data_IF_255746173225
#
_entry.id   IF_255746173225
#
_cell.length_a   1.000
_cell.length_b   1.000
_cell.length_c   1.000
_cell.angle_alpha   90.00
_cell.angle_beta   90.00
_cell.angle_gamma   90.00
#
_symmetry.space_group_name_H-M   'P 1'
#
loop_
_entity.id
_entity.type
_entity.pdbx_description
1 polymer ?
#
# COMPACT_ATOMS: atom_id res chain seq x y z
N UNK A 1 -0.54 -2.82 50.47
CA UNK A 1 -1.46 -1.19 50.84
C UNK A 1 -2.18 -1.55 49.28
N UNK A 2 -1.67 -2.65 47.85
CA UNK A 2 -2.34 -2.87 47.12
C UNK A 2 -4.28 -3.27 47.22
N UNK A 3 -4.09 -4.15 48.40
CA UNK A 3 -5.60 -5.00 48.55
C UNK A 3 -6.61 -3.84 49.39
N UNK A 4 -5.87 -2.69 50.13
CA UNK A 4 -7.21 -2.01 50.49
C UNK A 4 -7.50 -0.68 49.28
N UNK A 5 -6.99 -0.83 48.68
CA UNK A 5 -7.15 0.00 47.54
C UNK A 5 -8.30 -0.83 46.53
N UNK A 6 -8.40 -1.73 46.35
CA UNK A 6 -9.16 -2.74 45.64
C UNK A 6 -9.93 -2.99 46.58
N UNK A 7 -10.24 -2.94 47.85
CA UNK A 7 -11.54 -2.78 48.71
C UNK A 7 -12.69 -1.60 48.54
N UNK A 8 -11.34 -0.58 48.52
CA UNK A 8 -12.86 0.58 48.31
C UNK A 8 -13.63 0.95 47.39
N UNK A 9 -12.97 0.34 46.10
CA UNK A 9 -13.96 0.25 44.84
C UNK A 9 -15.40 -0.72 45.25
N UNK A 10 -15.48 -0.78 45.98
CA UNK A 10 -16.67 -2.12 46.60
C UNK A 10 -17.65 -2.21 47.30
N UNK A 11 -16.91 -1.00 48.28
CA UNK A 11 -17.94 -1.20 49.46
C UNK A 11 -18.89 0.23 50.09
N UNK A 12 -19.88 0.50 49.90
CA UNK A 12 -21.11 0.76 50.67
C UNK A 12 -21.54 2.50 50.07
N UNK A 13 -22.37 2.30 48.97
CA UNK A 13 -23.59 2.92 49.07
C UNK A 13 -25.13 2.38 48.80
N UNK A 14 -25.41 1.99 49.37
CA UNK A 14 -27.06 2.22 49.16
C UNK A 14 -27.94 2.38 48.57
N UNK A 15 -28.74 1.11 48.09
CA UNK A 15 -30.13 1.24 47.45
C UNK A 15 -29.89 2.26 45.98
N UNK A 16 -30.45 0.97 44.88
CA UNK A 16 -30.66 1.38 43.64
C UNK A 16 -29.71 0.86 42.37
N UNK A 17 -30.55 -0.68 41.94
CA UNK A 17 -29.75 -1.43 41.04
C UNK A 17 -29.12 -0.28 39.76
N UNK A 18 -28.07 -0.13 39.75
CA UNK A 18 -27.10 -0.03 38.74
C UNK A 18 -26.43 -1.55 38.28
N UNK A 19 -26.65 -2.10 37.20
CA UNK A 19 -25.40 -3.13 36.48
C UNK A 19 -24.58 -2.13 36.01
N UNK A 20 -23.51 -2.35 36.88
CA UNK A 20 -21.75 -2.18 36.90
C UNK A 20 -21.93 -3.41 35.40
N UNK A 21 -21.91 -2.46 34.21
CA UNK A 21 -21.16 -3.23 33.18
C UNK A 21 -19.73 -3.31 33.15
N UNK A 22 -19.42 -4.31 33.13
CA UNK A 22 -17.55 -4.09 33.71
C UNK A 22 -16.94 -3.49 32.17
N UNK A 23 -16.36 -2.39 31.86
CA UNK A 23 -15.62 -2.14 30.94
C UNK A 23 -13.97 -2.70 30.83
N UNK A 24 -14.05 -4.36 30.48
CA UNK A 24 -13.07 -4.83 29.91
C UNK A 24 -11.89 -4.03 29.42
N UNK A 25 -12.09 -3.43 28.69
CA UNK A 25 -11.39 -2.79 27.26
C UNK A 25 -10.84 -1.71 28.29
N UNK A 26 -11.50 -0.52 29.36
CA UNK A 26 -11.26 0.44 30.07
C UNK A 26 -10.08 -0.72 30.77
N UNK A 27 -10.22 -1.65 31.66
CA UNK A 27 -9.31 -2.49 32.64
C UNK A 27 -8.00 -2.92 31.95
N UNK A 28 -8.49 -3.24 31.04
CA UNK A 28 -6.81 -3.95 30.33
C UNK A 28 -5.90 -2.23 29.57
N UNK A 29 -7.10 -1.12 29.25
CA UNK A 29 -5.91 -0.37 28.79
C UNK A 29 -5.38 0.43 29.67
N UNK A 30 -5.44 0.40 30.67
CA UNK A 30 -4.80 1.13 32.03
C UNK A 30 -3.88 -0.33 32.46
N UNK A 31 -4.21 -1.41 32.46
CA UNK A 31 -3.17 -2.16 32.83
C UNK A 31 -2.28 -2.03 32.09
N UNK A 32 -2.41 -2.21 30.70
CA UNK A 32 -0.90 -1.73 29.53
C UNK A 32 -0.26 -0.50 30.03
N UNK A 33 -1.09 0.78 29.74
CA UNK A 33 -0.26 1.47 29.93
C UNK A 33 0.63 1.85 31.18
N UNK A 34 -0.12 1.18 32.57
CA UNK A 34 0.77 1.23 33.84
C UNK A 34 2.16 0.10 33.18
N UNK A 35 1.70 -0.82 33.24
CA UNK A 35 3.05 -1.79 32.98
C UNK A 35 4.13 -1.64 31.97
N UNK A 36 3.53 -1.10 30.88
CA UNK A 36 4.32 -0.10 28.90
C UNK A 36 5.15 1.04 29.76
N UNK A 37 4.67 1.75 30.81
CA UNK A 37 5.43 3.08 31.17
C UNK A 37 6.70 2.64 32.14
N UNK A 38 6.09 1.36 32.97
CA UNK A 38 7.05 0.95 34.44
C UNK A 38 8.36 0.20 33.16
N UNK A 39 7.76 -0.41 32.54
CA UNK A 39 9.06 -1.43 31.61
C UNK A 39 9.88 -0.65 30.90
N UNK A 40 8.89 0.31 29.99
CA UNK A 40 10.14 1.10 28.66
C UNK A 40 10.32 2.88 29.41
N UNK A 41 10.75 2.93 30.29
CA UNK A 41 11.47 4.22 30.88
C UNK A 41 10.16 5.53 30.49
N UNK A 42 8.51 5.29 30.99
CA UNK A 42 7.51 5.84 30.82
C UNK A 42 6.97 6.15 29.59
N UNK A 43 7.71 5.26 28.42
CA UNK A 43 6.71 5.68 27.37
C UNK A 43 5.09 4.66 27.40
N UNK A 44 4.15 5.53 26.94
CA UNK A 44 3.07 5.01 26.66
C UNK A 44 2.72 3.85 26.00
N UNK A 45 2.01 3.42 25.97
CA UNK A 45 1.32 1.75 25.48
C UNK A 45 1.34 2.10 23.96
N UNK A 46 0.95 3.18 23.76
CA UNK A 46 0.27 3.51 21.96
C UNK A 46 1.90 3.61 21.25
N UNK A 47 2.91 4.54 21.89
CA UNK A 47 4.01 4.94 21.80
C UNK A 47 4.92 3.59 21.16
N UNK A 48 5.09 2.21 22.20
CA UNK A 48 5.50 1.40 21.98
C UNK A 48 5.67 0.52 20.87
N UNK A 49 7.07 0.15 20.93
CA UNK A 49 7.51 -1.06 19.71
C UNK A 49 6.93 -2.36 19.77
N UNK A 50 6.92 -3.20 18.74
CA UNK A 50 6.24 -4.34 18.75
C UNK A 50 6.71 -5.44 19.90
N UNK A 51 7.74 -5.20 19.87
CA UNK A 51 8.41 -5.91 21.03
C UNK A 51 8.14 -5.70 22.09
N UNK A 52 7.84 -4.41 22.69
CA UNK A 52 7.57 -4.01 24.09
C UNK A 52 6.23 -3.80 24.68
N UNK A 53 5.10 -3.82 23.11
CA UNK A 53 4.14 -4.38 23.12
C UNK A 53 3.56 -5.96 23.63
N UNK A 54 4.98 -6.60 23.30
CA UNK A 54 3.93 -7.85 23.18
C UNK A 54 4.44 -8.48 24.48
N UNK A 55 5.82 -7.83 25.09
CA UNK A 55 5.94 -8.63 26.45
C UNK A 55 5.09 -7.89 27.65
N UNK A 56 4.16 -6.81 27.44
CA UNK A 56 3.35 -6.56 28.43
C UNK A 56 2.06 -7.01 27.99
N UNK A 57 1.80 -7.45 26.99
CA UNK A 57 0.59 -8.46 26.85
C UNK A 57 0.95 -9.72 27.04
N UNK A 58 2.17 -10.14 27.44
CA UNK A 58 2.08 -11.34 28.38
C UNK A 58 2.06 -11.63 29.62
N UNK A 59 1.95 -10.81 30.39
CA UNK A 59 1.44 -10.40 31.41
C UNK A 59 0.74 -11.04 32.35
N UNK A 60 0.73 -12.06 33.66
CA UNK A 60 -0.52 -12.49 34.29
C UNK A 60 -1.80 -12.39 33.75
N UNK A 61 -1.57 -11.10 34.36
CA UNK A 61 -2.68 -10.09 35.05
C UNK A 61 -3.65 -9.72 33.81
N UNK A 62 -2.92 -9.31 32.48
CA UNK A 62 -2.78 -8.74 31.27
C UNK A 62 -3.90 -10.01 30.83
N UNK A 63 -3.25 -11.55 30.80
CA UNK A 63 -3.29 -12.51 30.36
C UNK A 63 -4.94 -12.90 30.76
N UNK A 64 -5.01 -12.67 31.50
CA UNK A 64 -6.20 -13.46 32.74
C UNK A 64 -7.62 -12.54 32.43
N UNK A 65 -7.31 -11.16 32.15
CA UNK A 65 -8.00 -9.91 31.63
C UNK A 65 -8.53 -10.33 30.52
N UNK A 66 -8.03 -10.75 29.48
CA UNK A 66 -7.82 -11.20 28.08
C UNK A 66 -8.75 -12.38 28.25
N UNK A 67 -8.16 -13.51 28.33
CA UNK A 67 -9.29 -14.68 28.52
C UNK A 67 -10.85 -14.51 29.11
N UNK A 68 -11.02 -13.77 30.52
CA UNK A 68 -12.00 -13.17 30.85
C UNK A 68 -12.97 -12.34 29.42
N UNK A 69 -12.19 -11.46 28.92
CA UNK A 69 -12.67 -10.82 27.83
C UNK A 69 -13.56 -11.64 26.79
N UNK A 70 -12.81 -12.67 26.44
CA UNK A 70 -12.55 -13.57 25.14
C UNK A 70 -13.47 -14.08 25.37
N UNK A 71 -14.04 -15.06 26.83
CA UNK A 71 -14.72 -16.01 27.22
C UNK A 71 -16.34 -15.16 27.26
N UNK A 72 -16.50 -13.79 27.37
CA UNK A 72 -17.77 -12.96 27.44
C UNK A 72 -17.97 -12.77 26.39
N UNK A 73 -17.01 -12.09 25.21
CA UNK A 73 -17.32 -12.00 23.77
C UNK A 73 -17.52 -13.44 22.91
N UNK A 74 -17.08 -14.47 23.24
CA UNK A 74 -17.34 -15.79 22.55
C UNK A 74 -19.43 -15.74 22.96
N UNK A 75 -19.46 -15.41 24.68
CA UNK A 75 -20.56 -15.45 24.84
C UNK A 75 -21.85 -14.59 24.69
N UNK A 76 -21.22 -13.40 23.85
CA UNK A 76 -22.09 -12.43 23.45
C UNK A 76 -22.02 -11.78 21.89
N UNK A 77 -21.43 -13.20 21.58
CA UNK A 77 -21.82 -13.79 20.15
C UNK A 77 -21.05 -12.65 18.87
N UNK A 78 -20.07 -12.20 19.18
CA UNK A 78 -19.24 -11.13 18.15
C UNK A 78 -18.78 -12.41 17.23
N UNK A 79 -18.97 -12.00 16.00
CA UNK A 79 -18.56 -13.15 15.22
C UNK A 79 -17.28 -12.50 14.31
N UNK A 80 -16.55 -11.78 15.06
CA UNK A 80 -15.38 -11.32 14.82
C UNK A 80 -14.52 -12.55 15.95
N UNK A 81 -14.76 -12.70 16.74
CA UNK A 81 -13.32 -13.34 17.66
C UNK A 81 -14.11 -14.72 17.51
N UNK A 82 -14.80 -15.18 16.50
CA UNK A 82 -15.00 -16.95 16.31
C UNK A 82 -14.51 -17.09 14.55
N UNK A 83 -14.30 -16.35 14.02
CA UNK A 83 -13.80 -16.04 12.49
C UNK A 83 -12.22 -16.33 12.47
N UNK A 84 -11.75 -14.91 13.32
CA UNK A 84 -10.73 -14.06 13.13
C UNK A 84 -9.50 -15.53 12.82
N UNK A 85 -8.89 -15.83 13.84
CA UNK A 85 -8.15 -17.03 14.28
C UNK A 85 -7.48 -17.42 13.16
N UNK A 86 -9.18 -18.16 12.58
CA UNK A 86 -8.69 -19.10 11.71
C UNK A 86 -8.44 -18.52 10.33
N UNK A 87 -9.18 -17.54 9.82
CA UNK A 87 -8.76 -16.26 8.89
C UNK A 87 -7.32 -16.63 8.73
N UNK A 88 -7.07 -15.49 9.98
CA UNK A 88 -5.20 -15.59 10.06
C UNK A 88 -4.74 -16.70 9.86
N UNK A 89 -4.56 -18.26 10.17
CA UNK A 89 -3.80 -19.35 9.57
C UNK A 89 -3.85 -19.24 8.40
N UNK A 90 -5.24 -19.44 7.76
CA UNK A 90 -5.72 -19.18 6.19
C UNK A 90 -4.76 -18.36 5.49
N UNK A 91 -5.08 -17.00 5.86
CA UNK A 91 -4.26 -16.56 5.22
C UNK A 91 -2.75 -16.69 5.14
N UNK A 92 -2.16 -16.73 6.81
CA UNK A 92 -0.63 -17.29 6.36
C UNK A 92 -0.21 -18.43 5.50
N UNK A 93 -1.10 -19.20 5.66
CA UNK A 93 -1.10 -20.79 4.48
C UNK A 93 -1.01 -20.06 3.37
N UNK A 94 -1.66 -19.35 2.97
CA UNK A 94 -1.90 -19.06 1.13
C UNK A 94 -0.68 -17.91 1.17
N UNK A 95 0.29 -17.39 2.06
CA UNK A 95 1.15 -17.02 1.84
C UNK A 95 2.33 -17.06 1.55
N UNK A 96 2.78 -18.18 2.26
CA UNK A 96 3.46 -19.46 2.57
C UNK A 96 3.71 -20.19 1.48
N UNK A 97 2.25 -20.69 0.67
CA UNK A 97 1.90 -22.02 0.01
C UNK A 97 1.51 -21.92 -1.07
N UNK A 98 0.48 -20.77 -1.25
CA UNK A 98 -0.86 -20.12 -2.42
C UNK A 98 -1.47 -21.08 -1.97
N UNK A 99 -1.88 -21.56 -0.89
CA UNK A 99 -3.27 -22.40 -0.43
C UNK A 99 -3.79 -22.21 0.64
N UNK A 100 -4.53 -23.00 0.85
CA UNK A 100 -5.41 -22.55 2.33
C UNK A 100 -4.64 -24.28 2.93
N UNK A 101 -5.07 -24.25 4.81
CA UNK A 101 -4.44 -25.18 5.33
C UNK A 101 -5.06 -26.48 5.12
N UNK A 102 -6.04 -26.63 4.26
CA UNK A 102 -6.97 -27.76 3.86
C UNK A 102 -6.23 -28.26 2.15
N UNK A 103 -4.96 -27.37 1.99
CA UNK A 103 -4.34 -27.57 0.48
C UNK A 103 -5.25 -27.16 -0.88
N UNK A 104 -6.19 -26.61 -0.38
CA UNK A 104 -7.04 -25.77 -1.36
C UNK A 104 -6.25 -24.67 -2.12
N UNK A 105 -5.79 -24.95 -3.88
CA UNK A 105 -5.10 -23.54 -4.32
C UNK A 105 -6.26 -22.23 -4.15
N UNK A 106 -5.42 -21.78 -3.48
CA UNK A 106 -5.74 -20.14 -3.66
C UNK A 106 -4.76 -19.14 -4.85
N UNK A 107 -3.39 -19.11 -4.77
CA UNK A 107 -2.33 -18.37 -5.32
C UNK A 107 -1.99 -19.03 -6.42
N UNK A 108 -1.28 -18.69 -7.97
CA UNK A 108 -0.25 -19.61 -8.65
C UNK A 108 1.10 -18.69 -7.94
N UNK A 109 1.39 -17.94 -7.36
CA UNK A 109 2.57 -17.93 -6.59
C UNK A 109 2.53 -16.95 -5.12
N UNK A 110 3.58 -17.27 -4.68
CA UNK A 110 3.74 -16.72 -3.55
C UNK A 110 4.59 -15.42 -3.41
N UNK A 111 4.34 -14.37 -2.50
CA UNK A 111 5.29 -13.01 -2.74
C UNK A 111 6.56 -13.40 -2.54
N UNK A 112 7.14 -14.30 -1.72
CA UNK A 112 8.79 -14.76 -1.57
C UNK A 112 9.36 -15.30 -2.92
N UNK A 113 7.97 -15.69 -3.77
CA UNK A 113 8.43 -16.50 -5.66
C UNK A 113 8.45 -15.32 -6.33
N UNK A 114 8.01 -14.05 -6.13
CA UNK A 114 7.82 -12.94 -6.96
C UNK A 114 9.51 -12.67 -6.90
N UNK A 115 9.43 -11.96 -5.37
CA UNK A 115 10.54 -11.08 -4.73
C UNK A 115 11.63 -12.15 -5.24
N UNK A 116 12.22 -13.36 -5.20
CA UNK A 116 12.77 -14.38 -5.72
C UNK A 116 13.10 -14.25 -6.82
N UNK A 117 11.88 -14.03 -7.75
CA UNK A 117 12.63 -14.05 -9.49
C UNK A 117 12.65 -12.73 -9.82
N UNK A 118 12.53 -11.47 -9.40
CA UNK A 118 12.93 -10.04 -9.70
C UNK A 118 14.41 -10.46 -9.44
N UNK A 119 14.60 -10.58 -8.12
CA UNK A 119 16.10 -10.42 -7.69
C UNK A 119 17.08 -11.34 -8.86
N UNK A 120 16.29 -12.42 -8.93
CA UNK A 120 17.53 -13.09 -10.02
C UNK A 120 16.91 -12.44 -11.39
N UNK A 121 16.04 -11.31 -11.86
CA UNK A 121 16.12 -10.85 -13.12
C UNK A 121 15.34 -11.97 -13.83
N UNK A 122 14.62 -13.11 -13.49
CA UNK A 122 13.79 -13.87 -13.56
C UNK A 122 12.41 -12.92 -14.69
N UNK A 123 11.97 -11.95 -13.76
CA UNK A 123 10.75 -11.07 -14.04
C UNK A 123 11.13 -9.49 -14.45
N UNK A 124 10.54 -8.85 -14.84
CA UNK A 124 10.80 -7.55 -14.86
C UNK A 124 9.76 -7.26 -14.19
N UNK A 125 10.26 -5.45 -13.28
CA UNK A 125 9.37 -4.66 -12.12
C UNK A 125 7.70 -4.78 -12.34
N UNK A 126 7.77 -4.88 -13.93
CA UNK A 126 6.17 -4.15 -14.13
C UNK A 126 5.35 -5.99 -14.38
N UNK A 127 5.80 -6.67 -14.40
CA UNK A 127 5.46 -8.50 -14.60
C UNK A 127 5.43 -9.01 -12.99
N UNK A 128 6.05 -8.13 -12.05
CA UNK A 128 6.51 -8.23 -10.32
C UNK A 128 5.04 -7.50 -9.81
N UNK A 129 4.80 -6.01 -10.38
CA UNK A 129 3.94 -5.42 -9.83
C UNK A 129 2.51 -5.98 -9.98
N UNK A 130 2.54 -6.57 -11.56
CA UNK A 130 1.17 -7.55 -12.09
C UNK A 130 0.84 -8.26 -11.48
N UNK A 131 1.94 -9.50 -10.91
CA UNK A 131 1.48 -10.48 -9.77
C UNK A 131 1.00 -9.92 -8.88
N UNK A 132 2.09 -8.71 -7.70
CA UNK A 132 2.00 -8.97 -6.68
C UNK A 132 0.96 -8.29 -6.58
N UNK A 133 -0.27 -7.71 -7.63
CA UNK A 133 -1.75 -7.41 -7.62
C UNK A 133 -2.57 -8.24 -7.49
N UNK A 134 -2.08 -9.22 -8.69
CA UNK A 134 -3.58 -10.93 -9.14
C UNK A 134 -3.44 -11.53 -7.47
N UNK A 135 -1.94 -11.88 -6.82
CA UNK A 135 -1.84 -12.50 -5.59
C UNK A 135 -3.01 -11.45 -3.98
N UNK A 136 -2.77 -10.16 -4.66
CA UNK A 136 -3.73 -10.01 -3.72
C UNK A 136 -5.40 -10.07 -3.47
N UNK A 137 -5.52 -9.71 -4.78
CA UNK A 137 -7.02 -10.21 -5.63
C UNK A 137 -7.57 -11.51 -5.17
N UNK A 138 -6.28 -12.32 -5.63
CA UNK A 138 -6.77 -14.05 -4.91
C UNK A 138 -7.33 -14.14 -3.60
N UNK A 139 -6.64 -13.39 -2.61
CA UNK A 139 -6.06 -13.31 -1.38
C UNK A 139 -7.96 -13.01 -1.16
N UNK A 140 -8.01 -11.90 -1.79
CA UNK A 140 -9.45 -11.10 -0.82
C UNK A 140 -10.44 -11.63 -1.73
N UNK A 141 -10.90 -12.28 -2.64
CA UNK A 141 -11.64 -13.24 -3.29
C UNK A 141 -11.83 -14.35 -2.29
N UNK A 142 -10.99 -15.14 -1.93
CA UNK A 142 -11.11 -16.27 -1.00
C UNK A 142 -11.23 -15.99 -0.19
N UNK A 143 -11.47 -14.46 1.07
CA UNK A 143 -11.98 -14.70 1.84
C UNK A 143 -12.99 -13.93 2.22
N UNK A 144 -13.81 -13.47 1.02
CA UNK A 144 -14.84 -12.93 0.92
C UNK A 144 -16.00 -14.47 0.73
N UNK A 145 -15.37 -15.37 0.25
CA UNK A 145 -16.13 -16.74 0.02
C UNK A 145 -15.88 -17.76 1.39
N UNK A 146 -14.61 -17.13 1.97
CA UNK A 146 -14.40 -17.52 3.67
C UNK A 146 -15.42 -17.28 4.67
N UNK A 147 -15.64 -15.79 4.57
CA UNK A 147 -16.47 -15.26 5.50
C UNK A 147 -18.15 -15.97 5.01
N UNK A 148 -18.24 -15.73 3.90
CA UNK A 148 -19.80 -16.64 3.37
C UNK A 148 -19.86 -18.04 4.24
N UNK A 149 -19.08 -18.23 3.86
CA UNK A 149 -18.68 -20.37 4.55
C UNK A 149 -18.94 -20.16 6.01
N UNK A 150 -18.36 -19.09 7.01
CA UNK A 150 -18.45 -19.08 8.21
C UNK A 150 -19.32 -18.79 8.66
N UNK A 151 -20.85 -18.08 7.94
CA UNK A 151 -22.27 -17.24 7.95
C UNK A 151 -22.17 -15.75 8.07
N UNK A 152 -21.39 -15.05 7.58
CA UNK A 152 -20.72 -14.08 7.65
C UNK A 152 -21.57 -13.33 6.84
N UNK A 153 -22.45 -12.04 7.08
CA UNK A 153 -23.07 -11.74 5.60
C UNK A 153 -23.62 -9.88 6.16
N UNK A 154 -22.34 -9.21 5.60
CA UNK A 154 -22.28 -8.23 5.76
C UNK A 154 -23.30 -7.33 4.64
N UNK A 155 -23.69 -7.88 3.89
CA UNK A 155 -25.27 -7.69 2.82
C UNK A 155 -26.59 -7.12 3.44
N UNK A 156 -26.16 -8.46 4.42
CA UNK A 156 -27.70 -8.44 5.46
C UNK A 156 -27.70 -7.62 6.51
N UNK A 157 -26.45 -7.64 6.95
CA UNK A 157 -26.09 -7.57 8.61
C UNK A 157 -24.74 -6.68 8.25
N UNK A 158 -24.73 -5.08 8.13
CA UNK A 158 -23.40 -4.40 7.61
C UNK A 158 -23.04 -4.28 9.48
N UNK A 159 -21.54 -3.88 9.23
CA UNK A 159 -20.94 -4.12 10.82
C UNK A 159 -21.62 -2.10 11.45
N UNK A 160 -21.39 -2.16 12.44
CA UNK A 160 -21.70 -0.77 12.98
C UNK A 160 -20.29 0.53 12.29
N UNK A 161 -20.84 1.13 12.05
CA UNK A 161 -20.07 2.44 11.38
C UNK A 161 -19.10 2.55 12.40
N UNK A 162 -17.50 2.64 12.35
CA UNK A 162 -16.73 2.59 13.07
C UNK A 162 -16.51 1.54 14.11
N UNK A 163 -17.16 0.54 13.93
CA UNK A 163 -16.64 -1.10 14.77
C UNK A 163 -14.75 -1.55 13.74
N UNK A 164 -14.60 -2.22 14.56
CA UNK A 164 -13.45 -2.99 14.02
C UNK A 164 -14.04 -3.78 13.32
N UNK A 165 -14.87 -4.38 13.03
CA UNK A 165 -15.39 -4.80 11.49
C UNK A 165 -15.35 -3.87 10.49
N UNK A 166 -16.12 -2.82 10.80
CA UNK A 166 -15.95 -1.93 9.39
C UNK A 166 -14.87 -1.07 9.24
N UNK A 167 -13.91 -0.71 10.34
CA UNK A 167 -12.67 -0.51 9.42
C UNK A 167 -11.51 -1.43 8.69
N UNK A 168 -11.72 -2.99 9.01
CA UNK A 168 -10.81 -4.12 8.33
C UNK A 168 -12.01 -4.42 7.00
N UNK A 169 -13.13 -3.98 7.10
CA UNK A 169 -13.85 -4.27 5.50
C UNK A 169 -13.63 -3.11 4.50
N UNK A 170 -13.87 -1.79 5.52
CA UNK A 170 -12.95 -0.97 4.68
C UNK A 170 -12.02 -1.11 4.13
N UNK A 171 -10.59 -1.10 4.81
CA UNK A 171 -9.27 -1.44 4.90
C UNK A 171 -9.20 -2.32 3.45
N UNK A 172 -9.74 -3.86 3.58
CA UNK A 172 -9.98 -4.75 2.73
C UNK A 172 -10.74 -4.38 1.27
N UNK A 173 -11.69 -3.36 1.35
CA UNK A 173 -12.61 -3.80 0.28
C UNK A 173 -12.15 -1.66 -0.17
N UNK A 174 -11.17 -1.30 0.27
CA UNK A 174 -10.34 0.18 -0.67
C UNK A 174 -9.89 -0.22 -2.53
N UNK A 175 -10.60 0.75 -2.70
CA UNK A 175 -9.81 0.63 -4.09
C UNK A 175 -9.09 1.80 -4.29
N UNK A 176 -8.17 2.00 -5.16
CA UNK A 176 -7.48 3.27 -5.30
C UNK A 176 -7.85 4.06 -6.15
N UNK A 177 -8.40 5.23 -5.66
CA UNK A 177 -9.11 5.84 -6.68
C UNK A 177 -8.30 6.46 -8.09
N UNK A 178 -9.26 6.90 -8.75
CA UNK A 178 -8.69 7.23 -10.27
C UNK A 178 -9.17 8.55 -10.25
N UNK A 179 -8.19 9.54 -10.80
CA UNK A 179 -8.59 10.63 -10.91
C UNK A 179 -9.12 10.70 -12.07
N UNK A 180 -10.50 11.53 -12.63
CA UNK A 180 -11.75 11.59 -13.33
C UNK A 180 -11.15 12.00 -14.82
N UNK A 181 -10.04 13.09 -13.91
CA UNK A 181 -9.40 14.19 -15.48
C UNK A 181 -8.33 13.53 -16.01
N UNK A 182 -7.17 13.15 -14.90
CA UNK A 182 -5.90 12.10 -15.13
C UNK A 182 -5.63 10.77 -15.45
N UNK A 183 -6.95 10.83 -15.27
CA UNK A 183 -6.77 9.06 -15.77
C UNK A 183 -5.67 8.32 -14.47
N UNK A 184 -4.70 9.45 -13.79
CA UNK A 184 -4.07 8.44 -12.92
C UNK A 184 -4.61 7.99 -11.70
N UNK A 185 -4.10 7.24 -11.27
CA UNK A 185 -4.23 6.36 -9.80
C UNK A 185 -3.97 7.07 -8.55
N UNK A 186 -4.22 7.46 -7.88
CA UNK A 186 -4.35 7.71 -6.56
C UNK A 186 -3.47 6.66 -5.95
N UNK A 187 -2.00 6.41 -5.53
CA UNK A 187 -2.21 5.39 -5.11
C UNK A 187 -1.53 6.26 -3.32
N UNK A 188 -0.74 7.14 -3.33
CA UNK A 188 -0.63 7.64 -2.23
C UNK A 188 -2.20 8.01 -1.37
N UNK A 189 -3.56 8.79 -1.34
CA UNK A 189 -3.96 8.80 -0.86
C UNK A 189 -4.75 7.29 -0.71
N UNK A 190 -4.40 6.18 -1.32
CA UNK A 190 -5.00 4.63 -1.43
C UNK A 190 -4.12 4.24 -0.05
N UNK A 191 -2.67 4.45 -0.28
CA UNK A 191 -1.94 3.79 0.83
C UNK A 191 -2.20 5.00 2.04
N UNK A 192 -2.31 5.92 1.74
CA UNK A 192 -2.55 6.77 3.54
C UNK A 192 -3.53 6.33 3.97
N UNK A 193 -4.73 5.98 2.78
CA UNK A 193 -5.89 5.91 3.67
C UNK A 193 -6.24 4.32 4.47
N UNK A 194 -5.19 3.28 3.61
CA UNK A 194 -4.84 2.05 4.06
C UNK A 194 -4.01 2.12 5.35
N UNK A 195 -2.95 2.75 5.56
CA UNK A 195 -2.83 2.68 6.92
C UNK A 195 -3.43 3.36 8.17
N UNK A 196 -4.58 4.70 7.65
CA UNK A 196 -4.80 5.17 8.24
C UNK A 196 -6.17 4.09 9.13
N UNK A 197 -7.00 3.28 8.17
CA UNK A 197 -7.94 2.71 8.49
C UNK A 197 -6.93 1.44 9.53
N UNK A 198 -5.78 0.90 9.16
CA UNK A 198 -5.00 -0.26 10.04
C UNK A 198 -5.17 0.65 11.38
N UNK A 199 -4.42 1.76 11.10
CA UNK A 199 -4.13 2.59 12.49
C UNK A 199 -5.43 2.98 13.59
N UNK A 200 -6.81 2.98 12.82
CA UNK A 200 -7.95 3.13 13.42
C UNK A 200 -8.23 1.73 14.28
N UNK A 201 -8.38 0.60 13.33
CA UNK A 201 -8.66 -0.84 13.96
C UNK A 201 -7.59 -1.32 14.98
N UNK A 202 -6.62 -0.96 14.50
CA UNK A 202 -5.63 -1.43 15.91
C UNK A 202 -5.68 -0.12 17.07
N UNK A 203 -5.87 1.40 16.86
CA UNK A 203 -6.29 1.73 17.94
C UNK A 203 -7.95 1.42 19.10
N UNK A 204 -8.54 0.51 17.99
CA UNK A 204 -9.83 -0.27 19.10
C UNK A 204 -9.71 -1.79 18.92
N UNK A 205 -8.64 -2.02 18.55
CA UNK A 205 -7.43 -3.21 19.69
C UNK A 205 -7.40 -2.97 20.90
N UNK A 206 -8.06 -4.18 21.53
CA UNK A 206 -7.08 -4.63 23.13
C UNK A 206 -6.09 -5.19 23.16
N UNK A 207 -5.87 -6.23 21.93
CA UNK A 207 -4.97 -7.10 22.68
C UNK A 207 -3.49 -7.61 21.38
N UNK A 208 -3.60 -7.01 20.58
CA UNK A 208 -2.44 -7.53 19.56
C UNK A 208 -2.95 -8.56 18.50
N UNK A 209 -4.28 -9.20 18.36
CA UNK A 209 -5.16 -10.00 17.47
C UNK A 209 -4.69 -8.95 16.26
N UNK A 210 -5.70 -7.55 16.47
CA UNK A 210 -5.36 -6.80 15.25
C UNK A 210 -4.10 -6.92 14.21
N UNK A 211 -2.69 -6.49 15.05
CA UNK A 211 -1.36 -6.40 14.71
C UNK A 211 -1.51 -7.67 13.91
N UNK A 212 -1.61 -8.64 14.58
CA UNK A 212 -0.81 -10.19 14.29
C UNK A 212 -2.02 -10.31 13.16
N UNK A 213 -3.50 -9.94 12.96
CA UNK A 213 -3.94 -10.52 11.89
C UNK A 213 -3.58 -9.91 10.73
N UNK A 214 -3.15 -8.18 10.77
CA UNK A 214 -2.41 -7.53 10.12
C UNK A 214 -1.11 -7.98 9.55
N UNK A 215 -0.74 -8.53 10.48
CA UNK A 215 0.70 -8.67 10.31
C UNK A 215 0.69 -10.71 9.42
N UNK A 216 0.02 -11.07 9.51
CA UNK A 216 -0.73 -11.94 8.77
C UNK A 216 -1.10 -11.82 7.19
N UNK A 217 -1.99 -10.30 7.31
CA UNK A 217 -1.70 -10.06 5.77
C UNK A 217 -0.52 -9.41 5.00
N UNK A 218 0.35 -9.60 5.65
CA UNK A 218 1.58 -9.30 5.30
C UNK A 218 2.01 -7.56 5.20
N UNK A 219 1.30 -7.01 6.39
CA UNK A 219 1.17 -5.88 6.55
C UNK A 219 3.03 -4.71 6.88
N UNK A 220 3.92 -5.85 7.19
CA UNK A 220 5.45 -5.30 7.21
C UNK A 220 5.10 -5.73 5.79
N UNK A 221 5.89 -4.31 4.40
CA UNK A 221 5.94 -4.49 3.43
C UNK A 221 7.73 -5.18 3.32
N UNK A 222 7.44 -6.41 2.05
CA UNK A 222 8.46 -7.40 1.76
C UNK A 222 9.77 -6.04 1.58
N UNK A 223 10.89 -6.63 1.88
CA UNK A 223 11.55 -5.71 1.92
C UNK A 223 11.78 -4.92 0.16
N UNK A 224 11.68 -5.44 -0.57
CA UNK A 224 11.00 -5.52 -2.43
C UNK A 224 9.52 -4.87 -2.03
N UNK A 225 8.60 -4.75 -1.64
CA UNK A 225 7.80 -3.87 -1.56
C UNK A 225 7.91 -2.39 -1.08
N UNK A 226 8.87 -2.07 0.00
CA UNK A 226 9.13 -1.34 0.49
C UNK A 226 9.93 -0.79 0.00
N UNK A 227 11.44 -1.17 -0.96
CA UNK A 227 11.83 -0.31 -2.26
C UNK A 227 11.05 -0.43 -3.55
N UNK A 228 10.06 -0.96 -3.59
CA UNK A 228 9.37 -0.46 -4.90
C UNK A 228 8.01 1.13 -4.22
N UNK A 229 7.61 0.73 -3.44
CA UNK A 229 7.21 2.50 -3.10
C UNK A 229 8.06 3.53 -2.91
N UNK A 230 9.44 3.05 -2.42
CA UNK A 230 10.17 4.50 -2.36
C UNK A 230 10.61 4.70 -3.77
N UNK A 231 10.84 3.63 -4.58
CA UNK A 231 11.14 3.92 -6.16
C UNK A 231 10.36 4.63 -6.64
N UNK A 232 8.83 4.61 -6.46
CA UNK A 232 7.53 5.02 -6.92
C UNK A 232 7.89 6.58 -6.38
N UNK A 233 7.61 6.51 -5.46
CA UNK A 233 7.81 8.01 -4.38
C UNK A 233 8.87 8.83 -5.74
N UNK A 234 10.00 8.69 -5.96
CA UNK A 234 11.36 9.00 -6.90
C UNK A 234 11.02 8.94 -8.36
N UNK A 235 9.88 8.22 -8.58
CA UNK A 235 9.71 7.75 -9.88
C UNK A 235 8.66 9.25 -10.22
N UNK A 236 7.66 9.00 -9.45
CA UNK A 236 6.55 10.22 -9.07
C UNK A 236 7.06 11.62 -9.08
N UNK A 237 8.46 11.90 -8.43
CA UNK A 237 9.00 13.07 -8.53
C UNK A 237 9.29 13.99 -9.95
N UNK A 238 10.41 12.40 -10.88
CA UNK A 238 10.50 12.65 -11.29
C UNK A 238 10.12 12.81 -12.74
N UNK A 239 8.70 12.44 -12.83
CA UNK A 239 7.55 12.50 -13.96
C UNK A 239 7.28 13.66 -13.91
N UNK A 240 6.98 14.40 -12.77
CA UNK A 240 5.97 15.59 -12.17
C UNK A 240 6.86 16.83 -12.22
N UNK A 241 8.36 16.70 -11.70
CA UNK A 241 8.95 18.41 -11.65
C UNK A 241 10.59 17.87 -13.31
N UNK A 242 10.62 16.95 -13.86
CA UNK A 242 11.27 16.79 -15.25
C UNK A 242 10.81 16.34 -16.16
N UNK A 243 11.04 17.27 -17.30
CA UNK A 243 10.65 17.49 -18.27
C UNK A 243 11.10 16.25 -19.51
N UNK A 244 10.32 15.37 -20.03
CA UNK A 244 10.86 14.04 -20.34
C UNK A 244 12.33 14.13 -21.51
N UNK A 245 12.37 15.79 -22.46
CA UNK A 245 13.03 16.26 -23.21
C UNK A 245 13.58 17.15 -23.21
N UNK A 246 14.77 17.44 -23.89
CA UNK A 246 15.16 18.52 -23.31
C UNK A 246 14.71 20.03 -23.80
N UNK A 247 15.05 21.21 -23.25
CA UNK A 247 14.03 22.22 -23.21
C UNK A 247 13.19 22.16 -22.75
N UNK A 248 12.54 21.47 -21.48
CA UNK A 248 11.28 21.77 -21.04
C UNK A 248 10.19 21.25 -21.84
N UNK A 249 10.53 20.07 -23.08
CA UNK A 249 9.62 19.74 -23.81
C UNK A 249 8.68 18.50 -23.15
N UNK A 250 7.66 18.18 -22.84
CA UNK A 250 6.76 16.80 -22.26
C UNK A 250 6.43 16.03 -23.37
N UNK A 251 6.09 14.74 -23.40
CA UNK A 251 5.87 14.05 -23.88
C UNK A 251 4.41 14.03 -24.31
N UNK A 252 3.66 14.28 -23.77
CA UNK A 252 2.38 15.00 -24.66
C UNK A 252 2.02 16.04 -25.50
N UNK A 253 3.10 16.94 -25.54
CA UNK A 253 3.47 17.73 -26.21
C UNK A 253 4.03 17.08 -27.82
N UNK A 254 5.00 16.60 -27.59
CA UNK A 254 5.45 15.46 -28.54
C UNK A 254 4.63 14.87 -29.63
N UNK A 255 3.89 13.73 -28.76
CA UNK A 255 2.88 12.89 -29.39
C UNK A 255 1.84 13.76 -29.86
N UNK A 256 1.49 14.68 -29.46
CA UNK A 256 0.71 15.47 -30.15
C UNK A 256 1.17 15.99 -31.42
N UNK A 257 2.31 16.74 -31.32
CA UNK A 257 3.13 16.87 -32.36
C UNK A 257 3.22 16.05 -33.70
N UNK A 258 3.09 14.76 -33.65
CA UNK A 258 3.32 13.40 -34.54
C UNK A 258 1.99 13.13 -34.79
N UNK A 259 0.93 13.34 -34.11
CA UNK A 259 -0.70 12.97 -34.76
C UNK A 259 -1.09 14.11 -35.22
N UNK A 260 -0.50 15.29 -34.83
CA UNK A 260 -1.35 16.40 -35.96
C UNK A 260 -0.43 16.44 -37.28
N UNK A 261 0.32 16.01 -37.01
CA UNK A 261 1.77 16.04 -38.71
C UNK A 261 1.30 14.66 -38.90
N UNK A 262 0.83 13.60 -38.55
CA UNK A 262 0.13 12.37 -39.12
C UNK A 262 -0.96 12.82 -39.62
N UNK A 263 -1.78 13.24 -38.79
CA UNK A 263 -3.12 13.66 -39.51
C UNK A 263 -3.16 14.85 -40.21
N UNK A 264 -2.48 15.80 -40.58
CA UNK A 264 -2.00 16.51 -41.77
C UNK A 264 -1.78 16.10 -42.92
N UNK A 265 -0.86 15.33 -43.10
CA UNK A 265 -0.02 14.94 -43.72
C UNK A 265 -1.49 13.25 -44.54
N UNK A 266 -1.99 12.78 -44.32
CA UNK A 266 -3.36 11.92 -44.03
C UNK A 266 -4.01 12.77 -45.16
N UNK A 267 -4.37 14.12 -44.60
CA UNK A 267 -5.48 14.14 -45.33
C UNK A 267 -5.09 15.43 -46.75
N UNK A 268 -4.66 15.57 -46.59
CA UNK A 268 -3.47 16.16 -47.85
C UNK A 268 -2.94 14.72 -49.16
N UNK A 269 -3.12 13.93 -48.76
CA UNK A 269 -3.05 12.36 -49.11
C UNK A 269 -1.29 12.39 -49.25
N UNK A 270 -0.53 12.80 -48.37
CA UNK A 270 0.88 12.49 -48.84
C UNK A 270 1.03 11.30 -48.25
N UNK A 271 2.22 10.20 -49.09
CA UNK A 271 3.11 9.36 -48.53
C UNK A 271 4.29 9.19 -47.49
N UNK A 272 4.62 10.83 -47.31
CA UNK A 272 5.71 11.52 -46.49
C UNK A 272 5.28 10.57 -44.92
N UNK A 273 6.50 9.72 -44.61
CA UNK A 273 6.22 9.21 -43.19
C UNK A 273 6.62 11.07 -42.06
N UNK A 274 6.11 10.94 -41.06
CA UNK A 274 5.91 12.11 -39.94
C UNK A 274 7.29 12.54 -40.14
N UNK A 275 8.50 11.52 -39.32
CA UNK A 275 9.81 12.19 -39.38
C UNK A 275 10.42 12.85 -40.67
N UNK A 276 9.89 12.22 -41.64
CA UNK A 276 10.56 13.01 -43.14
C UNK A 276 9.97 14.59 -43.07
N UNK A 277 8.63 14.46 -42.58
CA UNK A 277 7.96 15.94 -42.92
C UNK A 277 8.28 16.54 -41.79
N UNK A 278 8.49 16.39 -40.45
CA UNK A 278 9.10 17.22 -39.49
C UNK A 278 10.65 17.77 -39.60
N UNK A 279 11.30 17.01 -40.22
CA UNK A 279 12.53 17.32 -40.92
C UNK A 279 12.62 18.11 -41.97
N UNK A 280 12.05 18.33 -43.07
CA UNK A 280 11.79 19.06 -43.94
C UNK A 280 11.13 20.31 -43.46
N UNK A 281 10.75 20.23 -42.60
CA UNK A 281 9.32 21.45 -41.86
C UNK A 281 10.72 22.31 -41.45
N UNK A 282 11.32 21.57 -40.28
CA UNK A 282 12.65 22.65 -39.80
C UNK A 282 13.50 22.82 -40.86
N UNK A 283 13.85 22.31 -41.77
CA UNK A 283 14.91 22.98 -42.55
C UNK A 283 14.54 24.05 -43.44
N UNK A 284 13.07 24.08 -43.48
CA UNK A 284 12.25 25.30 -44.32
C UNK A 284 12.28 26.83 -43.98
N UNK A 285 12.30 26.88 -42.88
CA UNK A 285 13.10 28.14 -42.43
C UNK A 285 13.18 28.43 -40.80
N UNK A 286 13.57 29.64 -40.45
CA UNK A 286 13.84 30.18 -38.68
C UNK A 286 12.53 29.82 -37.76
N UNK A 287 11.42 30.16 -38.65
CA UNK A 287 9.99 29.95 -37.89
C UNK A 287 9.47 28.67 -37.82
N UNK A 288 10.30 27.46 -38.23
CA UNK A 288 9.70 25.86 -38.05
C UNK A 288 11.06 25.65 -37.41
N UNK A 289 12.15 26.31 -37.11
CA UNK A 289 13.42 25.52 -36.29
C UNK A 289 13.26 25.65 -34.89
N UNK A 290 11.82 25.17 -34.50
CA UNK A 290 11.58 25.40 -33.12
C UNK A 290 11.72 24.02 -31.93
N UNK A 291 12.53 23.73 -31.15
CA UNK A 291 13.06 23.04 -29.79
C UNK A 291 11.84 21.70 -30.11
N UNK A 292 10.63 21.93 -30.21
CA UNK A 292 9.18 20.72 -30.47
C UNK A 292 9.63 20.16 -31.68
N UNK A 293 10.11 20.96 -32.69
CA UNK A 293 9.97 20.49 -33.82
C UNK A 293 11.35 19.04 -34.29
N UNK A 294 12.18 19.76 -33.47
CA UNK A 294 13.57 19.54 -33.49
C UNK A 294 13.00 17.99 -32.60
N UNK A 295 12.62 18.40 -31.37
CA UNK A 295 12.52 16.58 -30.66
C UNK A 295 11.63 15.78 -31.42
N UNK A 296 10.69 16.48 -31.61
CA UNK A 296 9.38 15.64 -32.06
C UNK A 296 9.90 14.68 -33.86
N UNK A 297 10.87 15.42 -34.54
CA UNK A 297 11.85 15.26 -35.26
C UNK A 297 12.30 13.39 -35.07
N UNK A 298 13.43 13.43 -34.24
CA UNK A 298 14.30 13.00 -33.70
C UNK A 298 13.67 11.17 -33.29
N UNK A 299 12.21 12.15 -32.12
CA UNK A 299 11.08 10.23 -32.05
C UNK A 299 10.73 10.21 -33.03
N UNK A 300 9.92 10.55 -33.77
CA UNK A 300 9.42 10.14 -34.82
C UNK A 300 10.61 9.02 -35.95
N UNK A 301 11.40 9.93 -36.24
CA UNK A 301 12.56 8.55 -36.42
C UNK A 301 12.81 7.42 -35.60
N UNK A 302 12.30 7.26 -34.53
CA UNK A 302 12.95 5.88 -33.58
C UNK A 302 14.16 6.65 -32.53
N UNK A 303 14.95 7.54 -32.58
CA UNK A 303 16.46 8.40 -31.62
C UNK A 303 16.11 9.18 -30.62
N UNK A 304 14.90 8.68 -29.61
CA UNK A 304 14.80 9.36 -28.70
C UNK A 304 15.76 9.77 -27.61
N UNK A 305 16.68 9.24 -28.02
CA UNK A 305 17.80 9.47 -26.95
C UNK A 305 18.71 10.38 -27.09
N UNK A 306 18.90 10.75 -28.46
CA UNK A 306 19.15 12.20 -28.80
C UNK A 306 18.73 13.81 -28.27
N UNK A 307 17.51 13.71 -27.76
CA UNK A 307 16.50 14.52 -27.17
C UNK A 307 15.77 14.22 -25.43
N UNK A 308 16.40 13.21 -25.05
CA UNK A 308 16.32 12.84 -23.72
C UNK A 308 16.80 13.89 -22.98
N UNK A 309 16.13 13.82 -22.31
CA UNK A 309 16.67 15.50 -21.05
C UNK A 309 17.75 14.40 -20.30
N UNK A 310 19.20 15.24 -20.02
CA UNK A 310 20.09 14.28 -19.36
C UNK A 310 19.93 14.49 -17.80
N UNK A 311 19.35 15.66 -17.55
CA UNK A 311 18.91 15.47 -15.57
C UNK A 311 18.05 14.12 -15.29
N UNK A 312 16.85 13.83 -16.40
CA UNK A 312 15.77 12.46 -16.20
C UNK A 312 17.06 11.76 -15.95
N UNK A 313 17.91 11.27 -17.19
CA UNK A 313 19.08 10.31 -16.68
C UNK A 313 19.97 10.37 -15.33
N UNK A 314 20.23 11.28 -15.28
CA UNK A 314 21.23 11.75 -14.05
C UNK A 314 20.66 11.43 -12.51
N UNK A 315 19.29 11.91 -12.39
CA UNK A 315 18.03 11.26 -11.42
C UNK A 315 18.15 10.02 -10.94
N UNK A 316 17.76 9.15 -11.96
CA UNK A 316 18.37 7.66 -11.93
C UNK A 316 19.21 7.34 -11.85
N UNK A 317 20.69 7.61 -12.72
CA UNK A 317 21.83 6.92 -12.62
C UNK A 317 22.58 7.42 -12.08
N UNK A 318 22.42 8.67 -10.63
CA UNK A 318 22.98 9.43 -10.16
C UNK A 318 24.16 10.57 -10.79
N UNK A 319 24.12 11.46 -10.04
CA UNK A 319 24.65 12.71 -11.18
C UNK A 319 24.00 13.89 -10.21
N UNK A 320 24.25 15.09 -11.60
CA UNK A 320 23.59 16.64 -11.11
C UNK A 320 22.23 16.90 -11.60
N UNK A 321 21.32 17.22 -10.69
CA UNK A 321 20.01 17.48 -11.25
C UNK A 321 20.03 19.01 -10.36
N UNK A 322 19.70 19.84 -11.48
CA UNK A 322 19.95 21.46 -11.48
C UNK A 322 21.99 21.61 -10.32
N UNK A 323 21.72 22.19 -9.60
CA UNK A 323 22.57 22.38 -8.50
C UNK A 323 22.62 21.32 -7.70
N UNK A 324 22.05 20.05 -7.44
CA UNK A 324 21.69 19.18 -6.78
C UNK A 324 22.19 17.85 -6.68
N UNK A 325 23.06 17.45 -5.78
CA UNK A 325 23.56 16.01 -5.80
C UNK A 325 23.09 15.07 -5.94
N UNK A 326 22.22 14.10 -6.89
CA UNK A 326 21.34 12.84 -6.66
C UNK A 326 22.59 11.39 -6.49
N UNK A 327 21.82 10.99 -5.18
CA UNK A 327 22.73 9.31 -5.83
C UNK A 327 21.57 8.54 -6.74
N UNK A 328 22.45 7.46 -6.98
CA UNK A 328 21.84 6.77 -8.05
C UNK A 328 21.25 5.73 -7.37
N UNK A 329 19.77 5.81 -7.69
CA UNK A 329 18.57 5.00 -7.47
C UNK A 329 18.38 3.82 -8.37
N UNK A 330 19.25 2.22 -8.07
CA UNK A 330 19.13 1.30 -8.99
C UNK A 330 17.37 0.51 -8.72
N UNK A 331 16.82 1.18 -7.46
CA UNK A 331 15.33 0.30 -7.72
C UNK A 331 14.48 0.94 -8.54
N UNK A 332 14.68 2.19 -9.00
CA UNK A 332 14.16 3.26 -10.20
C UNK A 332 14.01 1.87 -11.27
N UNK A 333 15.23 1.24 -11.68
CA UNK A 333 15.74 0.81 -12.89
C UNK A 333 15.44 -0.37 -12.92
N UNK A 334 15.36 -1.25 -11.46
CA UNK A 334 14.24 -2.80 -10.93
C UNK A 334 12.96 -2.67 -11.49
N UNK A 335 12.24 -1.19 -10.78
CA UNK A 335 11.26 -1.62 -10.89
C UNK A 335 10.27 -1.09 -12.24
N UNK A 336 11.10 -0.01 -12.56
CA UNK A 336 10.78 0.89 -13.95
C UNK A 336 11.79 1.06 -14.83
N UNK A 337 11.71 -0.22 -15.40
CA UNK A 337 13.11 -0.34 -16.59
C UNK A 337 12.34 0.70 -17.95
N UNK A 338 11.22 0.35 -18.00
CA UNK A 338 10.78 1.40 -19.15
C UNK A 338 10.80 3.56 -18.88
N UNK A 339 11.26 3.35 -17.70
CA UNK A 339 12.04 4.87 -17.86
C UNK A 339 13.31 4.91 -18.34
N UNK A 340 14.25 3.88 -19.07
CA UNK A 340 15.00 3.88 -19.60
C UNK A 340 14.80 3.64 -21.11
N UNK A 341 14.83 4.57 -22.07
CA UNK A 341 14.54 4.30 -23.49
C UNK A 341 16.21 4.43 -23.67
N UNK A 342 16.45 3.54 -24.86
CA UNK A 342 18.10 3.00 -25.47
C UNK A 342 17.24 2.72 -26.46
#
# INVERSE_FOLDING_TARGET
QLEQFLATLTGEAVGFGTVTFRDFAEEVGILRDENHAELNDGIPYDEGNTASKAEVNALDDIEELQDEKKQSELESGSDFAKSRNKEETEILSIRESGKTTDGTKVTDFTQKQIDDALERGAIDGNTWIEINRQISRDIHKWRLGFQEAEGIDFETDPPKPGSLDDLIERWWNLEPVIDPFTLETDWDGFFTEKDHLKAAAIRLEDHGEVTAYFAAMGDDDTEMQANFKAAREDRDQLLDEIPAYTDGITDAQVDKKINDSEAYLRSVGSTWSVGRYLGWLYYQGEEYQTNLNAVAYWVAIGERDEVTNPERTNMIMGGLVGDEQVQANPMLVLFYPGLFHG
#
